data_IF_485577102028
#
_entry.id   IF_485577102028
#
_cell.length_a   1.000
_cell.length_b   1.000
_cell.length_c   1.000
_cell.angle_alpha   90.00
_cell.angle_beta   90.00
_cell.angle_gamma   90.00
#
_symmetry.space_group_name_H-M   'P 1'
#
loop_
_entity.id
_entity.type
_entity.pdbx_description
1 polymer ?
#
# COMPACT_ATOMS: atom_id res chain seq x y z
N UNK A 1 39.47 8.28 -15.34
CA UNK A 1 39.21 9.37 -14.36
C UNK A 1 38.65 10.61 -15.27
N UNK A 2 37.43 10.24 -15.59
CA UNK A 2 36.38 11.27 -16.83
C UNK A 2 36.33 12.35 -16.26
N UNK A 3 37.16 13.87 -16.05
CA UNK A 3 36.49 15.10 -15.56
C UNK A 3 35.47 15.16 -16.46
N UNK A 4 34.36 15.35 -15.97
CA UNK A 4 33.14 16.38 -16.37
C UNK A 4 33.75 17.80 -16.89
N UNK A 5 33.48 18.31 -18.31
CA UNK A 5 33.89 19.75 -18.63
C UNK A 5 33.23 20.85 -17.52
N UNK A 6 33.86 21.76 -16.96
CA UNK A 6 33.80 22.48 -15.97
C UNK A 6 32.22 23.41 -16.55
N UNK A 7 32.14 23.24 -17.37
CA UNK A 7 30.57 24.34 -18.23
C UNK A 7 29.83 23.36 -18.06
N UNK A 8 29.60 22.06 -18.05
CA UNK A 8 28.85 21.25 -17.56
C UNK A 8 28.30 20.78 -16.40
N UNK A 9 29.21 20.62 -15.43
CA UNK A 9 29.48 20.96 -13.99
C UNK A 9 28.28 22.06 -13.55
N UNK A 10 28.74 23.39 -14.02
CA UNK A 10 28.50 24.51 -13.59
C UNK A 10 27.25 24.77 -14.34
N UNK A 11 26.87 23.77 -15.20
CA UNK A 11 25.49 24.34 -16.19
C UNK A 11 24.51 23.72 -15.16
N UNK A 12 24.79 22.02 -14.49
CA UNK A 12 24.09 21.21 -14.03
C UNK A 12 23.69 21.97 -12.26
N UNK A 13 24.65 22.68 -11.89
CA UNK A 13 24.17 23.39 -10.41
C UNK A 13 23.61 24.50 -10.60
N UNK A 14 23.64 25.12 -11.69
CA UNK A 14 22.61 26.42 -12.12
C UNK A 14 21.21 25.96 -12.45
N UNK A 15 21.06 25.12 -13.06
CA UNK A 15 19.61 24.34 -13.02
C UNK A 15 19.23 23.87 -11.84
N UNK A 16 19.71 23.20 -11.07
CA UNK A 16 19.84 22.69 -9.80
C UNK A 16 19.16 23.49 -9.09
N UNK A 17 19.94 25.10 -8.96
CA UNK A 17 19.29 25.97 -8.49
C UNK A 17 18.42 27.09 -8.48
N UNK A 18 18.34 26.52 -9.61
CA UNK A 18 17.29 27.41 -10.31
C UNK A 18 15.56 26.64 -10.49
N UNK A 19 16.12 25.08 -10.45
CA UNK A 19 14.34 24.43 -9.48
C UNK A 19 14.35 24.53 -8.62
N UNK A 20 15.59 24.56 -7.61
CA UNK A 20 15.50 24.66 -6.14
C UNK A 20 14.27 25.87 -5.83
N UNK A 21 15.04 26.88 -6.49
CA UNK A 21 14.15 28.59 -6.03
C UNK A 21 13.15 28.79 -6.32
N UNK A 22 12.87 27.58 -7.60
CA UNK A 22 11.49 28.22 -8.18
C UNK A 22 10.25 27.69 -7.39
N UNK A 23 10.85 26.05 -6.83
CA UNK A 23 10.44 25.21 -5.54
C UNK A 23 10.06 26.07 -4.56
N UNK A 24 11.03 26.50 -3.70
CA UNK A 24 10.82 27.73 -3.12
C UNK A 24 9.89 28.58 -3.37
N UNK A 25 10.26 29.30 -4.30
CA UNK A 25 8.91 30.33 -4.43
C UNK A 25 7.38 30.19 -4.93
N UNK A 26 7.32 28.63 -5.35
CA UNK A 26 6.03 27.80 -5.47
C UNK A 26 5.43 27.82 -4.06
N UNK A 27 5.90 26.94 -3.41
CA UNK A 27 5.89 26.75 -2.16
C UNK A 27 4.69 27.15 -1.09
N UNK A 28 4.69 28.92 -1.17
CA UNK A 28 3.97 29.86 -0.40
C UNK A 28 2.26 29.65 -0.84
N UNK A 29 2.36 30.00 -2.81
CA UNK A 29 1.68 29.83 -3.38
C UNK A 29 0.56 28.44 -2.84
N UNK A 30 0.86 27.29 -2.95
CA UNK A 30 0.92 25.71 -2.63
C UNK A 30 0.22 25.72 -1.24
N UNK A 31 0.57 26.28 -0.28
CA UNK A 31 0.35 26.45 1.18
C UNK A 31 -1.00 27.65 1.10
N UNK A 32 -1.05 28.89 0.32
CA UNK A 32 -2.56 29.29 0.85
C UNK A 32 -3.60 28.59 -0.35
N UNK A 33 -3.14 28.42 -1.27
CA UNK A 33 -4.33 27.11 -1.91
C UNK A 33 -4.91 26.04 -0.86
N UNK A 34 -4.03 25.32 -0.23
CA UNK A 34 -4.49 24.21 0.80
C UNK A 34 -4.96 25.44 2.26
N UNK A 35 -5.07 26.41 2.28
CA UNK A 35 -5.69 26.96 3.61
C UNK A 35 -7.43 27.15 3.07
N UNK A 36 -7.51 27.04 1.82
CA UNK A 36 -8.77 27.69 1.31
C UNK A 36 -9.95 26.06 0.92
N UNK A 37 -8.87 25.03 1.04
CA UNK A 37 -9.57 23.54 0.94
C UNK A 37 -9.46 23.50 2.18
N UNK A 38 -9.58 23.29 3.41
CA UNK A 38 -9.73 23.04 5.00
C UNK A 38 -10.56 23.64 5.46
N UNK A 39 -11.74 22.48 5.59
CA UNK A 39 -12.85 22.90 6.26
C UNK A 39 -12.19 22.88 7.91
N UNK A 40 -13.19 22.89 9.04
CA UNK A 40 -12.94 23.17 10.28
C UNK A 40 -12.68 22.26 10.73
N UNK A 41 -12.42 21.23 12.09
CA UNK A 41 -12.39 20.55 12.55
C UNK A 41 -13.69 19.76 12.77
N UNK A 42 -13.96 18.43 12.35
CA UNK A 42 -14.99 17.31 12.51
C UNK A 42 -15.54 17.92 14.50
N UNK A 43 -16.62 18.07 14.75
CA UNK A 43 -17.08 18.60 16.08
C UNK A 43 -17.76 16.90 16.08
N UNK A 44 -17.88 16.57 17.80
CA UNK A 44 -18.83 15.95 18.41
C UNK A 44 -20.12 16.27 18.94
N UNK A 45 -20.63 15.85 18.01
CA UNK A 45 -22.37 15.91 18.35
C UNK A 45 -23.29 15.00 18.87
N UNK A 46 -24.26 15.36 19.95
CA UNK A 46 -25.20 14.19 20.30
C UNK A 46 -26.34 13.95 19.47
N UNK A 47 -27.02 12.37 19.17
CA UNK A 47 -28.54 12.83 18.67
C UNK A 47 -28.96 11.71 19.33
N UNK A 48 -29.94 11.55 19.85
CA UNK A 48 -30.80 10.58 20.89
C UNK A 48 -29.48 10.12 21.48
N UNK A 49 -29.35 10.52 22.52
CA UNK A 49 -28.11 9.96 23.56
C UNK A 49 -26.89 9.18 22.74
N UNK A 50 -26.69 10.02 21.46
CA UNK A 50 -25.51 9.16 20.97
C UNK A 50 -24.25 10.14 20.30
N UNK A 51 -23.25 9.87 20.53
CA UNK A 51 -22.28 10.91 20.34
C UNK A 51 -21.92 10.05 19.21
N UNK A 52 -21.62 11.20 18.11
CA UNK A 52 -21.00 10.47 17.03
C UNK A 52 -20.20 12.21 16.42
N UNK A 53 -19.24 11.71 15.55
CA UNK A 53 -18.30 12.93 14.67
C UNK A 53 -19.01 13.19 13.30
N UNK A 54 -18.90 14.42 13.54
CA UNK A 54 -19.68 14.82 12.08
C UNK A 54 -18.77 15.37 11.57
N UNK A 55 -18.24 14.24 10.39
CA UNK A 55 -17.18 14.53 9.31
C UNK A 55 -17.41 15.22 8.37
N UNK A 56 -18.91 15.01 7.97
CA UNK A 56 -18.82 16.29 6.80
C UNK A 56 -19.58 17.43 6.88
N UNK A 57 -19.56 17.95 8.28
CA UNK A 57 -20.03 19.19 8.60
C UNK A 57 -21.80 19.49 8.77
N UNK A 58 -22.43 19.05 8.56
CA UNK A 58 -24.08 19.36 8.23
C UNK A 58 -24.81 19.49 9.45
N UNK A 59 -24.38 18.75 10.55
CA UNK A 59 -25.21 18.65 11.53
C UNK A 59 -26.14 17.73 11.76
N UNK A 60 -26.01 17.17 11.35
CA UNK A 60 -27.03 15.42 11.54
C UNK A 60 -26.37 14.45 11.48
N UNK A 61 -26.41 13.08 11.81
CA UNK A 61 -25.78 12.32 11.69
C UNK A 61 -26.47 11.27 10.68
N UNK A 62 -25.42 11.11 9.75
CA UNK A 62 -25.26 10.32 8.34
C UNK A 62 -24.96 9.19 8.83
N UNK A 63 -25.44 7.75 7.83
CA UNK A 63 -25.17 6.50 7.91
C UNK A 63 -24.00 6.01 8.13
N UNK A 64 -22.87 7.22 7.31
CA UNK A 64 -21.77 6.72 7.40
C UNK A 64 -20.97 7.30 8.96
N UNK A 65 -21.36 7.62 9.06
CA UNK A 65 -20.89 8.43 10.54
C UNK A 65 -21.43 7.84 12.11
N UNK A 66 -22.82 7.10 12.01
CA UNK A 66 -23.13 6.03 12.59
C UNK A 66 -22.53 4.71 13.27
N UNK A 67 -21.80 4.58 13.48
CA UNK A 67 -21.16 3.17 13.80
C UNK A 67 -21.91 2.07 14.57
N UNK A 68 -23.54 2.13 14.49
CA UNK A 68 -24.64 0.92 14.88
C UNK A 68 -24.63 0.57 13.91
N UNK A 69 -24.71 1.25 12.27
CA UNK A 69 -25.54 0.42 11.08
C UNK A 69 -23.70 -0.17 10.55
N UNK A 70 -23.99 -1.08 9.62
CA UNK A 70 -23.14 -2.43 9.34
C UNK A 70 -22.16 -1.77 8.54
N UNK A 71 -21.22 -2.46 8.60
CA UNK A 71 -20.13 -1.59 7.43
C UNK A 71 -20.50 -1.18 5.74
N UNK A 72 -21.32 -2.21 5.27
CA UNK A 72 -21.73 -2.16 4.31
C UNK A 72 -23.02 -0.97 3.99
N UNK A 73 -23.63 -0.61 5.10
CA UNK A 73 -24.79 0.48 4.91
C UNK A 73 -23.49 1.76 4.98
N UNK A 74 -22.57 1.79 5.71
CA UNK A 74 -21.68 2.86 5.19
C UNK A 74 -21.03 3.14 4.82
N UNK A 75 -20.47 1.88 3.89
CA UNK A 75 -19.84 2.28 2.92
C UNK A 75 -20.27 3.00 1.58
N UNK A 76 -21.78 1.79 1.61
CA UNK A 76 -22.74 2.75 0.15
C UNK A 76 -23.13 4.27 0.35
N UNK A 77 -23.74 4.39 1.85
CA UNK A 77 -23.75 5.97 2.24
C UNK A 77 -22.34 6.97 1.63
N UNK A 78 -21.10 6.79 2.81
CA UNK A 78 -20.28 7.64 2.12
C UNK A 78 -20.34 7.85 0.35
N UNK A 79 -19.54 6.37 -0.11
CA UNK A 79 -19.83 6.20 -1.49
C UNK A 79 -20.76 6.75 -2.52
N UNK A 80 -22.02 6.93 -2.15
CA UNK A 80 -23.07 7.48 -2.59
C UNK A 80 -22.81 9.26 -2.75
N UNK A 81 -22.13 9.66 -1.44
CA UNK A 81 -21.97 11.33 -1.08
C UNK A 81 -20.29 11.32 -2.08
N UNK A 82 -19.44 10.21 -2.28
CA UNK A 82 -18.25 10.85 -3.27
C UNK A 82 -18.36 11.42 -4.65
N UNK A 83 -17.03 12.59 -4.86
CA UNK A 83 -17.11 13.12 -6.26
C UNK A 83 -16.44 11.65 -6.70
N UNK A 84 -15.67 11.89 -8.00
CA UNK A 84 -15.59 10.90 -8.97
C UNK A 84 -13.71 11.23 -8.08
N UNK A 85 -13.41 12.32 -8.09
CA UNK A 85 -12.15 12.89 -7.70
C UNK A 85 -11.90 12.21 -6.26
N UNK A 86 -12.79 12.12 -5.63
CA UNK A 86 -12.40 11.46 -4.01
C UNK A 86 -12.61 10.16 -4.34
N UNK A 87 -13.38 9.53 -5.17
CA UNK A 87 -13.12 8.07 -5.41
C UNK A 87 -11.77 7.87 -6.20
N UNK A 88 -11.39 8.57 -6.97
CA UNK A 88 -9.99 8.04 -7.75
C UNK A 88 -9.00 8.77 -6.35
N UNK A 89 -8.89 9.28 -5.93
CA UNK A 89 -8.32 9.75 -4.78
C UNK A 89 -7.91 8.44 -3.51
N UNK A 90 -9.21 7.78 -3.78
CA UNK A 90 -9.14 6.51 -2.48
C UNK A 90 -7.37 5.80 -3.31
N UNK A 91 -7.96 5.22 -4.32
CA UNK A 91 -6.92 4.45 -5.67
C UNK A 91 -5.50 4.57 -5.42
N UNK A 92 -5.54 5.88 -5.39
CA UNK A 92 -3.91 6.10 -4.97
C UNK A 92 -3.25 5.85 -4.36
N UNK A 93 -2.00 4.95 -4.39
CA UNK A 93 -1.21 5.14 -2.68
C UNK A 93 0.36 5.38 -2.84
N UNK A 94 0.60 6.16 -2.90
CA UNK A 94 2.29 6.95 -2.76
C UNK A 94 3.03 6.92 -1.47
N UNK A 95 4.42 6.72 -1.75
CA UNK A 95 4.90 7.37 -1.23
C UNK A 95 4.49 8.28 -0.08
N UNK A 96 4.85 7.97 1.44
CA UNK A 96 4.82 9.41 2.77
C UNK A 96 6.13 9.40 3.33
N UNK A 97 6.88 10.49 2.90
CA UNK A 97 8.33 10.39 3.37
C UNK A 97 8.64 11.07 5.00
N UNK A 98 8.81 10.42 6.05
CA UNK A 98 8.76 11.00 7.30
C UNK A 98 10.66 10.80 7.77
N UNK A 99 11.31 12.14 7.94
CA UNK A 99 12.23 12.30 8.48
C UNK A 99 13.06 11.41 7.10
N UNK A 100 12.96 11.53 5.71
CA UNK A 100 14.10 11.20 4.40
C UNK A 100 15.41 11.12 5.22
N UNK A 101 16.46 10.18 4.99
CA UNK A 101 17.95 10.56 4.62
C UNK A 101 18.10 11.22 3.51
N UNK A 102 19.19 11.41 3.27
CA UNK A 102 19.79 12.29 2.10
C UNK A 102 19.90 11.71 1.08
N UNK A 103 20.08 10.60 0.60
CA UNK A 103 19.69 9.53 -0.44
C UNK A 103 18.43 9.94 -0.87
N UNK A 104 17.27 9.10 -0.24
CA UNK A 104 15.73 9.04 -0.64
C UNK A 104 15.58 10.53 -0.68
N UNK A 105 15.63 11.37 0.17
CA UNK A 105 15.43 12.81 -0.48
C UNK A 105 15.95 13.36 -1.63
N UNK A 106 17.05 13.34 -1.89
CA UNK A 106 17.95 13.35 -3.09
C UNK A 106 17.19 12.27 -4.44
N UNK A 107 16.71 11.04 -4.29
CA UNK A 107 16.26 10.24 -5.39
C UNK A 107 14.74 11.16 -5.76
N UNK A 108 14.04 11.35 -4.51
CA UNK A 108 12.65 11.94 -4.49
C UNK A 108 13.01 13.44 -5.29
N UNK A 109 13.26 14.21 -5.24
CA UNK A 109 13.49 15.63 -5.91
C UNK A 109 14.29 15.15 -7.47
N UNK A 110 14.79 14.37 -7.49
CA UNK A 110 15.33 13.62 -8.70
C UNK A 110 14.27 13.01 -9.60
N UNK A 111 13.62 12.47 -9.60
CA UNK A 111 12.46 11.60 -9.74
C UNK A 111 10.90 12.44 -9.56
N UNK A 112 10.68 13.92 -9.36
CA UNK A 112 9.85 14.82 -9.23
C UNK A 112 8.73 14.37 -8.33
N UNK A 113 8.88 13.69 -7.29
CA UNK A 113 7.94 12.75 -6.70
C UNK A 113 7.93 13.73 -5.15
N UNK A 114 8.25 14.45 -4.86
CA UNK A 114 8.23 15.83 -4.09
C UNK A 114 6.98 16.28 -4.31
N UNK A 115 6.10 15.89 -3.44
CA UNK A 115 4.54 17.51 -3.33
C UNK A 115 4.20 17.23 -1.81
N UNK A 116 3.63 18.69 -1.15
CA UNK A 116 3.52 18.31 -0.44
C UNK A 116 2.23 17.37 -0.10
N UNK A 117 2.76 16.77 1.38
CA UNK A 117 1.41 15.38 2.27
C UNK A 117 0.14 16.32 1.89
N UNK A 118 0.34 17.13 2.79
CA UNK A 118 -1.33 17.75 2.69
C UNK A 118 -2.28 18.26 0.97
N UNK A 119 -1.16 18.70 0.38
CA UNK A 119 -1.69 18.89 -1.45
C UNK A 119 -1.98 17.36 -1.86
N UNK A 120 -1.55 16.26 -1.74
CA UNK A 120 -2.06 14.97 -1.69
C UNK A 120 -3.32 14.35 -0.99
N UNK A 121 -3.40 14.78 0.25
CA UNK A 121 -4.71 14.72 0.74
C UNK A 121 -5.74 15.17 0.80
N UNK A 122 -5.35 17.07 0.28
CA UNK A 122 -6.97 17.60 0.56
C UNK A 122 -6.63 18.34 -0.90
N UNK A 123 -6.08 17.81 -2.02
CA UNK A 123 -6.46 18.38 -3.18
C UNK A 123 -6.18 16.91 -4.64
N UNK A 124 -5.65 16.45 -3.95
CA UNK A 124 -5.88 14.67 -5.06
C UNK A 124 -6.88 13.90 -4.06
N UNK A 125 -7.61 14.14 -2.26
CA UNK A 125 -8.18 12.95 -2.10
C UNK A 125 -7.36 11.38 -1.56
N UNK A 126 -6.30 11.77 -1.64
CA UNK A 126 -5.22 10.61 -1.58
C UNK A 126 -5.39 10.17 0.32
N UNK A 127 -5.85 9.16 0.31
CA UNK A 127 -6.07 8.38 1.78
C UNK A 127 -5.44 7.39 1.96
N UNK A 128 -4.43 6.59 1.57
CA UNK A 128 -3.79 5.70 1.14
C UNK A 128 -2.14 6.33 0.66
N UNK A 129 -1.22 5.40 1.84
CA UNK A 129 -0.06 5.65 1.69
C UNK A 129 0.90 5.05 2.39
N UNK A 130 2.36 4.29 1.48
CA UNK A 130 3.03 4.15 2.03
C UNK A 130 4.40 4.40 2.85
N UNK A 131 4.71 4.34 3.62
CA UNK A 131 5.71 4.98 4.90
C UNK A 131 7.09 4.83 4.49
N UNK A 132 7.96 6.13 4.63
CA UNK A 132 9.26 6.28 4.02
C UNK A 132 9.78 6.41 5.31
N UNK A 133 11.36 6.02 5.41
CA UNK A 133 11.89 7.00 5.96
C UNK A 133 12.67 6.58 7.62
N UNK A 134 13.07 7.08 7.81
CA UNK A 134 13.76 6.57 9.80
C UNK A 134 13.73 8.07 10.72
N UNK A 135 12.38 7.70 10.93
CA UNK A 135 11.37 8.51 12.25
C UNK A 135 11.51 7.60 13.35
N UNK A 136 11.83 8.48 14.55
CA UNK A 136 11.68 7.31 15.91
C UNK A 136 10.29 6.84 15.83
N UNK A 137 9.74 5.72 16.68
CA UNK A 137 8.50 5.72 16.66
C UNK A 137 7.17 6.69 16.94
N UNK A 138 8.23 7.59 18.03
CA UNK A 138 6.85 8.58 19.03
C UNK A 138 6.98 9.83 17.84
N UNK A 139 7.73 9.96 16.70
CA UNK A 139 7.74 10.96 15.66
C UNK A 139 7.26 10.69 14.80
N UNK A 140 6.86 9.37 14.10
CA UNK A 140 6.24 9.00 13.40
C UNK A 140 4.90 8.84 13.78
N UNK A 141 4.20 8.01 14.95
CA UNK A 141 2.87 8.51 15.44
C UNK A 141 2.30 9.89 15.72
N UNK A 142 3.48 11.09 16.28
CA UNK A 142 3.06 12.11 16.00
C UNK A 142 2.71 13.27 14.35
N UNK A 143 2.94 12.54 13.11
CA UNK A 143 3.16 12.80 12.10
C UNK A 143 2.46 12.84 11.69
N UNK A 144 1.72 10.92 11.82
CA UNK A 144 0.15 10.52 11.53
C UNK A 144 -0.50 10.75 11.90
N UNK A 145 -0.59 11.47 13.34
CA UNK A 145 -1.66 11.80 13.96
C UNK A 145 -2.04 13.30 13.28
N UNK A 146 -1.02 14.30 13.05
CA UNK A 146 -0.85 15.44 12.38
C UNK A 146 -1.61 15.39 10.82
N UNK A 147 -0.93 14.22 10.10
CA UNK A 147 -1.78 14.05 8.90
C UNK A 147 -3.32 13.64 8.74
N UNK A 148 -3.67 12.64 10.12
CA UNK A 148 -5.00 12.51 10.49
C UNK A 148 -5.88 13.98 10.28
N UNK A 149 -5.24 15.00 11.63
CA UNK A 149 -6.14 16.14 11.89
C UNK A 149 -6.42 16.43 10.53
N UNK A 150 -5.51 16.45 9.28
CA UNK A 150 -5.36 17.13 8.07
C UNK A 150 -6.61 16.80 7.06
N UNK A 151 -6.45 15.29 7.15
CA UNK A 151 -7.50 14.92 6.25
C UNK A 151 -8.77 14.45 6.69
N UNK A 152 -8.93 14.66 8.10
CA UNK A 152 -10.28 14.93 8.62
C UNK A 152 -10.92 16.09 8.76
N UNK A 153 -10.52 17.38 7.73
CA UNK A 153 -10.62 18.38 7.36
C UNK A 153 -10.55 18.75 5.65
N UNK A 154 -10.62 17.31 5.53
CA UNK A 154 -11.25 17.30 4.22
C UNK A 154 -12.87 17.44 4.29
N UNK A 155 -13.40 17.41 3.08
CA UNK A 155 -15.07 17.72 2.79
C UNK A 155 -15.61 16.46 3.49
N UNK A 156 -15.61 15.03 3.48
CA UNK A 156 -16.61 13.88 4.29
C UNK A 156 -15.38 13.25 5.45
N UNK A 157 -14.05 14.15 5.53
CA UNK A 157 -13.46 13.43 6.67
C UNK A 157 -13.18 12.32 6.12
N UNK A 158 -12.72 11.91 5.28
CA UNK A 158 -12.22 10.21 5.41
C UNK A 158 -10.55 10.09 6.01
N UNK A 159 -10.50 9.36 6.50
CA UNK A 159 -9.43 8.67 7.16
C UNK A 159 -8.29 7.94 6.51
N UNK A 160 -7.40 8.96 7.10
CA UNK A 160 -5.86 8.19 6.02
C UNK A 160 -6.18 6.61 6.90
N UNK A 161 -5.36 5.71 5.54
CA UNK A 161 -5.00 4.65 6.21
C UNK A 161 -3.19 4.56 5.61
N UNK A 162 -2.38 3.98 6.66
CA UNK A 162 -1.31 3.76 6.18
C UNK A 162 -0.19 2.66 6.29
N UNK A 163 0.49 2.14 5.34
CA UNK A 163 0.92 0.98 5.06
C UNK A 163 2.53 0.97 5.39
N UNK A 164 3.03 -0.47 5.52
CA UNK A 164 4.89 -0.08 5.45
C UNK A 164 4.93 -1.54 5.15
N UNK A 165 6.31 -1.56 4.14
CA UNK A 165 6.83 -2.44 3.84
C UNK A 165 7.52 -3.09 5.65
N UNK A 166 8.41 -4.35 5.80
CA UNK A 166 8.33 -4.77 7.08
C UNK A 166 9.80 -3.90 7.67
N UNK A 167 9.41 -3.61 8.95
CA UNK A 167 9.93 -2.60 10.09
C UNK A 167 11.07 -4.24 11.19
N UNK A 168 10.17 -4.92 11.12
CA UNK A 168 10.68 -5.79 11.77
C UNK A 168 11.69 -6.74 11.81
N UNK A 169 12.22 -7.06 10.41
CA UNK A 169 13.04 -7.28 10.15
C UNK A 169 14.60 -7.39 10.84
N UNK A 170 15.44 -8.19 10.71
CA UNK A 170 16.88 -7.87 11.01
C UNK A 170 17.64 -7.53 9.92
N UNK A 171 18.73 -6.33 10.16
CA UNK A 171 20.06 -5.99 9.00
C UNK A 171 20.18 -7.07 8.10
N UNK A 172 19.88 -7.49 6.88
CA UNK A 172 20.49 -8.26 5.57
C UNK A 172 20.02 -9.15 4.95
N UNK A 173 18.64 -8.77 5.33
CA UNK A 173 17.33 -9.75 4.05
C UNK A 173 17.25 -8.99 2.93
N UNK A 174 16.61 -8.01 2.63
CA UNK A 174 16.11 -7.60 1.67
C UNK A 174 16.31 -6.24 1.01
N UNK A 175 16.02 -6.18 -0.12
CA UNK A 175 15.65 -4.81 -1.26
C UNK A 175 14.59 -3.79 -0.74
N UNK A 176 13.88 -3.76 0.25
CA UNK A 176 12.11 -3.34 0.81
C UNK A 176 12.23 -3.45 1.77
N UNK A 177 13.03 -3.71 2.98
CA UNK A 177 13.16 -3.46 3.71
C UNK A 177 13.50 -2.41 4.80
N UNK A 178 12.71 -1.62 5.59
CA UNK A 178 13.05 -0.19 5.89
C UNK A 178 13.82 -0.34 7.47
N UNK A 179 15.03 -0.30 7.92
CA UNK A 179 15.48 -0.30 9.43
C UNK A 179 15.22 0.86 10.22
N UNK A 180 14.63 0.51 10.89
CA UNK A 180 13.54 1.91 12.24
C UNK A 180 13.99 1.53 13.25
N UNK A 181 14.89 2.26 14.56
CA UNK A 181 14.90 1.86 15.49
C UNK A 181 13.20 1.88 16.08
N UNK A 182 13.42 0.86 16.99
CA UNK A 182 12.18 1.03 18.32
C UNK A 182 11.15 -0.45 18.35
N UNK A 183 11.37 -0.58 16.72
CA UNK A 183 10.48 -1.57 16.52
C UNK A 183 11.43 -3.18 16.72
N UNK A 184 10.45 -4.11 17.50
CA UNK A 184 10.99 -5.22 17.49
C UNK A 184 11.95 -6.14 16.40
N UNK A 185 13.43 -6.76 16.88
CA UNK A 185 13.97 -6.78 15.26
C UNK A 185 13.65 -8.87 15.47
N UNK A 186 13.14 -9.37 14.17
CA UNK A 186 13.30 -10.81 14.03
C UNK A 186 13.72 -11.13 12.83
N UNK A 187 14.08 -12.97 12.88
CA UNK A 187 14.13 -13.33 11.38
C UNK A 187 13.55 -13.19 10.20
N UNK A 188 14.09 -13.33 8.56
CA UNK A 188 13.50 -12.84 8.26
C UNK A 188 12.13 -14.19 7.95
N UNK A 189 11.21 -13.84 7.07
CA UNK A 189 10.65 -15.10 7.21
C UNK A 189 10.79 -16.20 6.53
N UNK A 190 12.02 -16.64 6.15
CA UNK A 190 12.79 -17.89 5.96
C UNK A 190 13.19 -18.47 7.21
N UNK A 191 13.75 -16.95 7.93
CA UNK A 191 14.17 -17.50 9.41
C UNK A 191 13.14 -18.35 10.22
N UNK A 192 11.97 -17.50 10.00
CA UNK A 192 10.76 -17.90 11.12
C UNK A 192 10.42 -19.07 10.37
N UNK A 193 10.38 -19.66 8.57
CA UNK A 193 10.18 -20.74 8.24
C UNK A 193 10.88 -22.46 8.78
N UNK A 194 12.11 -21.46 9.08
CA UNK A 194 12.87 -23.10 9.81
C UNK A 194 12.61 -23.01 10.99
N UNK A 195 11.89 -22.46 11.98
CA UNK A 195 11.52 -23.30 12.72
C UNK A 195 10.37 -23.91 13.34
N UNK A 196 9.84 -24.17 11.91
CA UNK A 196 8.27 -25.06 11.55
C UNK A 196 7.35 -25.01 12.55
N UNK A 197 7.33 -23.59 13.12
CA UNK A 197 6.08 -23.34 14.47
C UNK A 197 5.28 -22.33 14.10
N UNK A 198 4.35 -22.34 13.66
CA UNK A 198 3.05 -21.51 12.94
C UNK A 198 2.21 -20.82 14.23
N UNK A 199 2.65 -21.36 15.23
CA UNK A 199 2.05 -20.58 16.31
C UNK A 199 3.27 -19.66 17.05
N UNK A 200 4.85 -19.84 16.58
CA UNK A 200 5.52 -18.83 17.01
C UNK A 200 5.45 -17.78 15.34
N UNK A 201 4.90 -18.08 14.62
CA UNK A 201 4.51 -16.91 13.64
C UNK A 201 3.72 -16.23 13.60
N UNK A 202 2.34 -16.81 14.02
CA UNK A 202 1.32 -15.83 14.73
C UNK A 202 1.63 -15.05 15.71
N UNK A 203 2.13 -15.49 16.55
CA UNK A 203 2.62 -15.11 17.99
C UNK A 203 3.46 -13.41 17.51
N UNK A 204 4.74 -13.62 16.34
CA UNK A 204 5.07 -12.79 15.84
C UNK A 204 4.27 -11.78 15.19
N UNK A 205 3.33 -12.03 14.48
CA UNK A 205 2.47 -11.34 13.87
C UNK A 205 1.56 -10.08 15.16
N UNK A 206 1.40 -10.69 16.34
CA UNK A 206 0.34 -9.79 16.84
C UNK A 206 1.09 -9.32 17.67
N UNK A 207 2.78 -9.60 18.06
CA UNK A 207 3.89 -8.54 18.66
C UNK A 207 3.42 -7.03 17.72
N UNK A 208 4.41 -7.77 16.48
CA UNK A 208 4.20 -6.68 15.73
C UNK A 208 3.21 -5.67 14.99
N UNK A 209 1.72 -6.05 14.69
CA UNK A 209 0.96 -5.48 14.73
C UNK A 209 0.33 -4.53 15.76
N UNK A 210 0.60 -5.03 17.01
CA UNK A 210 0.65 -4.18 18.24
C UNK A 210 1.54 -3.23 18.18
N UNK A 211 2.62 -3.25 17.55
CA UNK A 211 3.47 -2.18 17.28
C UNK A 211 3.21 -1.08 16.26
N UNK A 212 2.35 -1.71 15.32
CA UNK A 212 2.52 -1.23 14.15
C UNK A 212 0.55 0.38 14.54
N UNK A 213 0.07 -1.11 15.22
CA UNK A 213 -1.10 0.05 15.49
C UNK A 213 -0.74 1.28 16.78
N UNK A 214 0.43 1.12 17.19
CA UNK A 214 0.44 2.01 18.13
C UNK A 214 1.18 3.31 17.79
N UNK A 215 1.77 3.19 16.94
CA UNK A 215 2.03 4.24 15.67
C UNK A 215 1.30 4.82 14.59
N UNK A 216 0.27 3.91 14.27
CA UNK A 216 -0.93 4.43 13.15
C UNK A 216 -0.47 3.62 12.09
N UNK A 217 0.08 2.21 11.98
CA UNK A 217 0.43 2.17 10.57
C UNK A 217 -0.92 0.52 10.80
N UNK A 218 -1.59 0.72 9.59
CA UNK A 218 -3.23 0.42 9.25
C UNK A 218 -2.34 -1.21 8.44
N UNK A 219 -1.71 -1.20 7.59
CA UNK A 219 -1.31 -2.18 6.67
C UNK A 219 -0.33 -3.07 6.02
N UNK A 220 0.16 -3.75 6.73
CA UNK A 220 1.09 -4.90 6.08
C UNK A 220 1.67 -4.97 4.68
N UNK A 221 2.59 -4.52 4.19
CA UNK A 221 2.79 -4.88 2.93
C UNK A 221 3.35 -6.03 3.00
N UNK A 222 3.03 -7.02 2.97
CA UNK A 222 3.50 -8.65 3.58
C UNK A 222 2.86 -9.53 4.19
N UNK A 223 2.95 -10.51 4.11
CA UNK A 223 4.25 -11.69 4.21
C UNK A 223 3.77 -11.76 2.46
N UNK A 224 5.39 -12.15 1.85
CA UNK A 224 5.73 -12.75 0.40
C UNK A 224 5.21 -14.19 1.04
N UNK A 225 3.95 -14.34 0.29
CA UNK A 225 3.58 -15.68 -0.13
C UNK A 225 4.08 -16.87 -0.93
N UNK A 226 5.47 -15.95 -1.70
CA UNK A 226 6.03 -16.88 -2.81
C UNK A 226 6.49 -17.98 -2.54
N UNK A 227 7.56 -18.98 -3.54
CA UNK A 227 7.96 -19.69 -3.44
C UNK A 227 9.24 -19.62 -3.65
N UNK A 228 10.11 -20.18 -3.30
CA UNK A 228 11.84 -19.86 -3.60
C UNK A 228 12.05 -21.64 -4.25
N UNK A 229 11.55 -21.60 -5.69
CA UNK A 229 11.13 -22.55 -6.22
C UNK A 229 12.92 -22.36 -6.71
N UNK A 230 13.07 -21.40 -7.35
CA UNK A 230 14.50 -20.68 -7.97
C UNK A 230 15.70 -20.51 -6.78
N UNK A 231 16.48 -20.98 -6.53
CA UNK A 231 17.46 -20.27 -5.29
C UNK A 231 18.18 -19.39 -5.55
N UNK A 232 18.16 -18.93 -7.02
CA UNK A 232 19.28 -18.09 -7.79
C UNK A 232 18.55 -16.56 -7.47
N UNK A 233 16.62 -16.88 -7.58
CA UNK A 233 16.21 -15.70 -6.90
C UNK A 233 16.42 -14.23 -6.15
N UNK A 234 16.81 -13.55 -6.60
CA UNK A 234 17.30 -12.67 -5.23
C UNK A 234 16.09 -12.30 -4.13
N UNK A 235 14.87 -12.60 -4.41
CA UNK A 235 14.43 -12.26 -2.97
C UNK A 235 13.73 -13.57 -2.08
N UNK A 236 14.54 -14.63 -2.03
CA UNK A 236 14.32 -15.92 -1.53
C UNK A 236 14.25 -15.88 -0.15
N UNK A 237 15.17 -14.98 0.44
CA UNK A 237 14.99 -14.78 1.69
C UNK A 237 13.85 -14.49 2.38
N UNK A 238 13.41 -13.46 1.39
CA UNK A 238 12.22 -12.87 1.71
C UNK A 238 10.39 -14.00 2.15
N UNK A 239 11.06 -15.25 1.64
CA UNK A 239 10.03 -16.45 1.56
C UNK A 239 9.87 -17.20 2.81
N UNK A 240 8.97 -18.43 2.92
CA UNK A 240 9.04 -19.20 3.71
C UNK A 240 9.74 -20.50 3.05
N UNK A 241 10.25 -20.28 2.09
CA UNK A 241 11.08 -21.51 1.40
C UNK A 241 10.15 -21.98 0.10
N UNK A 242 10.44 -23.23 -0.23
CA UNK A 242 10.24 -23.81 -1.38
C UNK A 242 9.47 -24.68 -1.56
N UNK A 243 9.20 -25.15 0.12
CA UNK A 243 7.62 -26.09 -0.16
C UNK A 243 6.39 -25.29 0.19
N UNK A 244 5.49 -25.70 -1.02
CA UNK A 244 4.44 -25.10 -0.91
C UNK A 244 3.47 -25.12 0.49
N UNK A 245 3.43 -26.22 0.76
CA UNK A 245 2.66 -26.51 2.09
C UNK A 245 3.01 -26.24 3.29
N UNK A 246 4.71 -25.85 3.57
CA UNK A 246 4.83 -25.52 4.47
C UNK A 246 4.80 -23.54 4.67
N UNK A 247 5.26 -23.45 3.56
CA UNK A 247 5.25 -21.85 3.04
C UNK A 247 3.40 -21.60 3.06
N UNK A 248 2.42 -22.18 2.80
CA UNK A 248 0.99 -22.01 2.93
C UNK A 248 0.78 -21.72 4.50
N UNK A 249 1.33 -22.86 5.29
CA UNK A 249 0.53 -22.52 6.68
C UNK A 249 1.56 -21.71 7.82
N UNK A 250 2.62 -21.38 6.78
CA UNK A 250 3.10 -20.21 7.76
C UNK A 250 3.07 -18.51 7.49
N UNK A 251 2.18 -18.90 5.93
CA UNK A 251 1.93 -17.47 5.58
C UNK A 251 0.58 -17.19 6.07
N UNK A 252 -0.17 -18.47 5.85
CA UNK A 252 -2.03 -18.47 6.69
C UNK A 252 -1.24 -17.95 8.38
N UNK A 253 -0.29 -18.31 9.23
CA UNK A 253 -0.16 -18.02 10.41
C UNK A 253 0.08 -16.81 10.62
N UNK A 254 1.25 -15.97 10.00
CA UNK A 254 1.47 -14.56 9.81
C UNK A 254 0.51 -14.32 9.35
N UNK A 255 -0.42 -13.75 8.63
CA UNK A 255 -1.35 -13.46 8.62
C UNK A 255 -2.41 -13.05 9.39
N UNK A 256 -2.81 -14.34 10.18
CA UNK A 256 -3.60 -14.37 11.29
C UNK A 256 -2.86 -14.00 12.16
N UNK A 257 -1.46 -13.69 12.88
CA UNK A 257 -1.09 -12.63 13.56
C UNK A 257 -0.96 -11.23 13.65
N UNK A 258 -1.26 -10.89 12.48
CA UNK A 258 -1.28 -9.26 12.16
C UNK A 258 -2.83 -8.91 12.09
N UNK A 259 -3.83 -9.80 11.04
CA UNK A 259 -5.34 -9.40 10.86
C UNK A 259 -6.34 -9.83 12.03
N UNK A 260 -6.08 -11.19 12.79
CA UNK A 260 -6.78 -11.82 13.20
C UNK A 260 -7.39 -12.64 12.58
N UNK A 261 -8.89 -13.80 13.33
CA UNK A 261 -9.37 -14.28 12.43
C UNK A 261 -10.82 -13.85 12.06
N UNK A 262 -10.97 -12.60 12.30
CA UNK A 262 -11.95 -11.19 12.21
C UNK A 262 -11.20 -9.97 12.47
N UNK A 263 -11.29 -8.96 11.30
CA UNK A 263 -10.99 -7.56 11.05
C UNK A 263 -11.50 -6.79 12.67
N UNK A 264 -10.64 -6.00 13.38
CA UNK A 264 -11.14 -5.33 14.40
C UNK A 264 -10.57 -4.23 14.15
N UNK A 265 -10.08 -3.30 15.55
CA UNK A 265 -9.62 -2.24 15.51
C UNK A 265 -7.72 -1.99 16.01
N UNK A 266 -7.67 -3.42 16.01
CA UNK A 266 -6.69 -3.73 16.66
C UNK A 266 -5.55 -4.26 16.01
N UNK A 267 -6.62 -4.61 14.71
CA UNK A 267 -5.75 -5.80 13.02
C UNK A 267 -4.96 -4.43 12.75
N UNK A 268 -3.97 -5.20 11.93
CA UNK A 268 -3.15 -4.54 10.93
C UNK A 268 -3.40 -5.51 9.41
N UNK A 269 -4.25 -4.74 8.60
CA UNK A 269 -4.15 -6.14 7.10
C UNK A 269 -3.04 -6.08 6.67
N UNK A 270 -3.03 -7.26 6.24
CA UNK A 270 -1.48 -8.04 5.27
C UNK A 270 -1.87 -8.12 3.92
N UNK A 271 -1.25 -7.67 3.47
CA UNK A 271 -0.81 -7.39 1.67
C UNK A 271 -0.04 -8.37 1.27
N UNK A 272 -1.27 -9.81 0.88
CA UNK A 272 0.07 -11.04 0.93
C UNK A 272 0.48 -10.75 -0.75
N UNK A 273 1.68 -10.87 -1.26
CA UNK A 273 2.29 -10.87 -1.86
C UNK A 273 3.51 -11.81 -2.65
N UNK A 274 3.81 -12.20 -4.01
CA UNK A 274 3.36 -10.99 -5.03
C UNK A 274 2.18 -12.01 -5.98
N UNK A 275 1.20 -11.60 -5.77
CA UNK A 275 0.29 -12.99 -6.45
C UNK A 275 0.55 -13.22 -7.96
N UNK A 276 0.71 -14.75 -8.24
CA UNK A 276 0.28 -15.89 -7.70
C UNK A 276 1.41 -16.32 -7.65
N UNK A 277 2.81 -15.70 -7.24
CA UNK A 277 4.31 -16.55 -6.91
C UNK A 277 5.77 -15.55 -7.58
N UNK A 278 6.31 -15.17 -7.15
CA UNK A 278 7.53 -14.83 -7.35
C UNK A 278 8.46 -16.09 -8.04
N UNK A 279 8.31 -16.66 -7.48
CA UNK A 279 9.47 -17.90 -7.44
C UNK A 279 10.05 -18.36 -8.89
N UNK A 280 8.89 -18.55 -9.67
CA UNK A 280 9.94 -19.04 -11.03
C UNK A 280 9.97 -18.18 -12.20
N UNK A 281 11.16 -17.09 -11.53
CA UNK A 281 11.70 -16.10 -12.68
C UNK A 281 12.87 -17.06 -13.29
N UNK A 282 12.30 -16.38 -14.70
CA UNK A 282 13.21 -17.00 -15.77
C UNK A 282 14.77 -16.77 -15.09
N UNK A 283 16.06 -17.86 -15.56
CA UNK A 283 16.92 -17.87 -14.75
C UNK A 283 17.21 -16.91 -13.74
N UNK A 284 16.17 -17.10 -12.53
CA UNK A 284 16.64 -16.34 -11.47
C UNK A 284 16.31 -15.04 -11.21
N UNK A 285 16.48 -14.12 -12.71
CA UNK A 285 16.70 -12.85 -12.49
C UNK A 285 15.19 -12.21 -11.95
N UNK A 286 15.65 -11.11 -10.95
CA UNK A 286 13.78 -10.09 -10.33
C UNK A 286 13.69 -9.39 -11.61
N UNK A 287 12.25 -9.38 -11.69
CA UNK A 287 11.33 -8.52 -12.54
C UNK A 287 11.37 -7.02 -12.14
N UNK A 288 11.66 -6.46 -11.09
CA UNK A 288 12.14 -4.96 -10.96
C UNK A 288 13.21 -4.52 -11.87
N UNK A 289 14.20 -5.41 -12.59
CA UNK A 289 14.70 -4.95 -14.18
C UNK A 289 14.17 -6.34 -15.39
N UNK A 290 14.18 -5.41 -16.17
CA UNK A 290 13.62 -5.70 -17.77
C UNK A 290 14.19 -7.36 -17.75
N UNK A 291 15.46 -7.23 -17.29
CA UNK A 291 16.02 -8.83 -17.23
C UNK A 291 15.46 -9.81 -16.75
N UNK A 292 14.46 -9.87 -15.96
CA UNK A 292 13.50 -10.65 -14.74
C UNK A 292 11.88 -10.86 -15.23
N UNK A 293 12.06 -10.03 -16.50
CA UNK A 293 10.46 -10.16 -16.82
C UNK A 293 9.53 -11.06 -16.81
N UNK A 294 10.60 -12.57 -17.21
CA UNK A 294 9.65 -13.88 -17.41
C UNK A 294 9.41 -14.08 -16.13
N UNK A 295 8.28 -14.99 -16.23
CA UNK A 295 8.25 -16.09 -15.36
C UNK A 295 8.16 -17.64 -16.18
N UNK A 296 8.94 -18.34 -16.25
CA UNK A 296 8.65 -19.51 -16.99
C UNK A 296 8.59 -20.94 -15.85
N UNK A 297 7.45 -21.48 -15.74
CA UNK A 297 7.26 -22.67 -15.33
C UNK A 297 7.36 -23.91 -15.46
N UNK A 298 8.65 -24.56 -15.15
CA UNK A 298 9.20 -25.75 -15.27
C UNK A 298 8.06 -27.09 -14.39
N UNK A 299 7.74 -27.93 -15.94
CA UNK A 299 6.78 -29.11 -15.29
C UNK A 299 5.67 -28.47 -15.46
N UNK A 300 5.29 -26.94 -15.47
CA UNK A 300 3.60 -26.91 -15.98
C UNK A 300 3.31 -26.52 -14.07
N UNK A 301 4.22 -26.24 -13.28
CA UNK A 301 4.06 -26.03 -11.69
C UNK A 301 3.06 -25.01 -11.29
N UNK A 302 2.62 -24.46 -12.11
CA UNK A 302 1.84 -22.85 -11.84
C UNK A 302 0.99 -22.90 -10.32
N UNK A 303 0.01 -24.50 -10.72
CA UNK A 303 -0.76 -24.74 -9.64
C UNK A 303 0.48 -24.96 -8.16
N UNK A 304 1.14 -25.17 -8.45
CA UNK A 304 2.18 -25.26 -7.15
C UNK A 304 2.26 -23.68 -6.28
N UNK A 305 2.40 -22.83 -7.20
CA UNK A 305 2.62 -21.21 -6.59
C UNK A 305 1.31 -20.60 -6.17
N UNK A 306 0.51 -21.18 -6.85
CA UNK A 306 -0.74 -20.60 -6.36
C UNK A 306 -1.52 -21.22 -4.64
N UNK A 307 -1.13 -21.92 -4.13
CA UNK A 307 -0.94 -22.98 -3.28
C UNK A 307 -1.12 -22.18 -1.62
N UNK A 308 -0.28 -21.68 -1.19
CA UNK A 308 0.02 -20.52 -0.22
C UNK A 308 -1.58 -19.32 -0.48
N UNK A 309 -1.27 -19.21 -2.09
CA UNK A 309 -2.26 -17.98 -1.84
C UNK A 309 -3.95 -18.21 -1.65
N UNK A 310 -4.55 -19.92 -2.20
CA UNK A 310 -5.76 -20.55 -1.73
C UNK A 310 -5.71 -20.45 -0.47
N UNK A 311 -4.62 -20.69 0.33
CA UNK A 311 -5.13 -20.86 1.76
C UNK A 311 -5.80 -19.49 2.81
N UNK A 312 -4.69 -18.54 2.52
CA UNK A 312 -4.94 -16.96 3.02
C UNK A 312 -6.12 -16.38 2.29
N UNK A 313 -6.79 -16.85 0.93
CA UNK A 313 -8.05 -16.02 0.85
C UNK A 313 -9.44 -16.93 1.42
N UNK A 314 -8.80 -18.22 1.86
CA UNK A 314 -10.32 -19.17 2.22
C UNK A 314 -10.18 -18.73 3.60
N UNK A 315 -8.81 -18.31 4.15
CA UNK A 315 -8.81 -17.41 6.01
C UNK A 315 -9.21 -15.88 5.99
N UNK A 316 -9.94 -15.44 4.83
CA UNK A 316 -10.35 -14.07 4.97
C UNK A 316 -9.07 -13.32 4.56
N UNK A 317 -8.46 -13.71 3.69
CA UNK A 317 -7.41 -12.10 3.16
C UNK A 317 -8.27 -11.01 2.70
N UNK A 318 -7.30 -9.21 3.11
CA UNK A 318 -7.91 -8.46 3.06
C UNK A 318 -7.20 -7.56 1.84
N UNK A 319 -6.67 -8.10 1.58
CA UNK A 319 -5.48 -7.24 0.55
C UNK A 319 -4.52 -8.20 -0.40
N UNK A 320 -4.37 -8.04 -1.61
CA UNK A 320 -3.26 -9.04 -2.14
C UNK A 320 -2.62 -7.90 -3.45
N UNK A 321 -1.32 -8.19 -3.29
CA UNK A 321 -0.39 -7.35 -4.72
C UNK A 321 0.24 -8.21 -5.84
N UNK A 322 -0.47 -8.38 -6.99
CA UNK A 322 -0.16 -9.10 -7.66
C UNK A 322 1.87 -8.62 -8.07
N UNK A 323 2.37 -9.25 -8.55
CA UNK A 323 3.44 -9.53 -9.43
C UNK A 323 4.05 -8.67 -10.65
N UNK A 324 5.25 -8.53 -10.79
CA UNK A 324 5.74 -7.75 -11.87
C UNK A 324 5.57 -8.69 -12.89
N UNK A 325 6.04 -9.76 -12.88
CA UNK A 325 6.69 -11.01 -13.66
C UNK A 325 5.30 -10.98 -14.66
N UNK A 326 5.76 -11.65 -16.13
CA UNK A 326 4.57 -12.15 -17.42
C UNK A 326 4.77 -13.59 -17.25
N UNK A 327 3.56 -14.33 -16.84
CA UNK A 327 3.47 -15.75 -16.49
C UNK A 327 3.39 -15.77 -17.88
N UNK A 328 4.30 -16.50 -18.42
CA UNK A 328 4.78 -16.94 -19.88
C UNK A 328 4.09 -18.55 -20.69
N UNK A 329 3.31 -18.43 -20.83
CA UNK A 329 2.23 -19.59 -21.55
C UNK A 329 1.18 -19.94 -20.88
N UNK A 330 1.05 -19.41 -19.30
CA UNK A 330 0.29 -19.44 -18.75
C UNK A 330 -1.53 -18.89 -19.13
N UNK A 331 -1.50 -17.88 -19.77
CA UNK A 331 -2.44 -17.07 -20.36
C UNK A 331 -2.63 -16.67 -21.75
N UNK A 332 -3.75 -16.50 -22.03
CA UNK A 332 -3.54 -16.14 -23.62
C UNK A 332 -3.23 -15.13 -24.11
N UNK A 333 -2.45 -13.89 -23.02
CA UNK A 333 -1.81 -12.55 -23.60
C UNK A 333 -0.45 -12.81 -22.39
N UNK A 334 0.81 -12.91 -23.05
CA UNK A 334 1.78 -12.43 -21.96
C UNK A 334 2.33 -11.05 -21.90
N UNK A 335 1.67 -10.42 -20.93
CA UNK A 335 1.71 -9.28 -20.03
C UNK A 335 1.44 -9.62 -18.43
N UNK A 336 2.48 -8.59 -18.27
CA UNK A 336 2.66 -8.32 -15.98
C UNK A 336 1.26 -9.24 -15.37
N UNK A 337 1.71 -9.56 -14.36
CA UNK A 337 0.23 -10.44 -13.83
C UNK A 337 -0.72 -8.84 -13.29
N UNK A 338 -0.40 -7.48 -13.36
CA UNK A 338 -1.23 -6.40 -13.03
C UNK A 338 -2.01 -5.99 -14.18
N UNK A 339 -1.45 -6.49 -14.67
CA UNK A 339 -2.48 -5.92 -16.48
C UNK A 339 -2.73 -7.02 -16.75
N UNK A 340 -2.90 -8.50 -16.55
CA UNK A 340 -3.70 -9.95 -16.61
C UNK A 340 -4.80 -10.23 -16.59
N UNK A 341 -5.62 -10.01 -17.17
CA UNK A 341 -7.23 -10.17 -16.83
C UNK A 341 -7.33 -11.94 -16.77
N UNK A 342 -7.01 -12.79 -17.25
CA UNK A 342 -6.98 -14.02 -16.81
C UNK A 342 -6.60 -14.31 -14.90
N UNK A 343 -5.27 -13.94 -14.71
CA UNK A 343 -4.89 -14.08 -13.51
C UNK A 343 -5.51 -13.09 -12.52
N UNK A 344 -5.91 -11.71 -13.09
CA UNK A 344 -6.33 -10.97 -12.03
C UNK A 344 -7.93 -11.29 -11.89
N UNK A 345 -8.68 -11.11 -13.07
CA UNK A 345 -10.14 -11.47 -13.19
C UNK A 345 -10.54 -13.45 -12.85
N UNK A 346 -10.48 -14.40 -13.54
CA UNK A 346 -10.46 -15.39 -13.94
C UNK A 346 -10.32 -16.33 -12.87
N UNK A 347 -9.29 -16.50 -12.70
CA UNK A 347 -8.35 -16.85 -11.57
C UNK A 347 -8.72 -16.40 -9.94
N UNK A 348 -8.23 -15.15 -9.64
CA UNK A 348 -8.14 -14.87 -8.36
C UNK A 348 -9.40 -14.43 -7.83
N UNK A 349 -10.61 -13.48 -8.64
CA UNK A 349 -11.26 -13.64 -8.07
C UNK A 349 -12.78 -14.28 -8.44
N UNK A 350 -12.40 -15.26 -9.59
CA UNK A 350 -13.88 -15.76 -9.85
C UNK A 350 -13.79 -17.37 -9.20
N UNK A 351 -12.64 -17.64 -9.76
CA UNK A 351 -11.84 -19.14 -9.19
C UNK A 351 -11.50 -19.29 -7.88
N UNK A 352 -11.12 -18.04 -7.61
CA UNK A 352 -10.43 -18.25 -5.97
C UNK A 352 -11.61 -17.68 -4.99
N UNK A 353 -12.86 -16.69 -5.63
CA UNK A 353 -13.92 -16.20 -4.83
C UNK A 353 -12.39 -14.90 -3.90
N UNK A 354 -11.88 -14.20 -4.42
CA UNK A 354 -11.26 -13.11 -3.54
C UNK A 354 -12.01 -11.94 -3.93
N UNK A 355 -12.62 -11.56 -2.65
CA UNK A 355 -13.16 -10.07 -2.91
C UNK A 355 -12.64 -9.02 -2.04
N UNK A 356 -11.53 -9.01 -1.64
CA UNK A 356 -10.77 -8.31 -1.05
C UNK A 356 -9.95 -7.01 -1.95
N UNK A 357 -9.02 -6.32 -1.85
CA UNK A 357 -8.15 -5.00 -2.52
C UNK A 357 -6.85 -5.74 -3.32
N UNK A 358 -7.15 -5.28 -4.53
CA UNK A 358 -5.96 -6.07 -5.52
C UNK A 358 -5.36 -4.42 -5.41
N UNK A 359 -4.36 -3.94 -4.93
CA UNK A 359 -3.56 -3.38 -4.83
C UNK A 359 -1.73 -3.76 -5.90
N UNK A 360 -1.54 -2.68 -7.04
CA UNK A 360 -0.41 -3.21 -7.29
C UNK A 360 0.71 -3.30 -7.13
N UNK A 361 1.91 -3.99 -7.31
CA UNK A 361 2.97 -3.33 -6.96
C UNK A 361 3.31 -1.97 -7.61
N UNK A 362 4.80 -1.43 -6.92
CA UNK A 362 5.07 -0.24 -6.87
C UNK A 362 5.54 -0.12 -8.29
N UNK A 363 5.03 1.11 -8.64
CA UNK A 363 5.75 1.44 -10.45
C UNK A 363 5.38 0.51 -11.41
N UNK A 364 4.68 -0.39 -11.78
CA UNK A 364 3.90 -1.00 -12.55
C UNK A 364 3.18 -0.43 -13.88
N UNK A 365 3.03 0.76 -13.53
CA UNK A 365 2.58 1.72 -14.27
C UNK A 365 3.37 2.58 -15.17
N UNK A 366 4.11 2.92 -14.56
CA UNK A 366 5.18 4.15 -14.81
C UNK A 366 6.67 3.66 -15.15
N UNK A 367 7.29 2.35 -14.64
CA UNK A 367 8.53 1.91 -14.89
C UNK A 367 8.79 0.44 -14.62
N UNK A 368 7.80 -0.10 -14.75
CA UNK A 368 7.74 -1.63 -15.07
C UNK A 368 6.37 -2.71 -15.46
N UNK A 369 6.35 -1.84 -16.60
CA UNK A 369 5.40 -2.36 -17.51
C UNK A 369 5.51 -3.14 -18.34
N UNK A 370 5.96 -4.26 -17.97
CA UNK A 370 6.25 -5.34 -18.71
C UNK A 370 5.07 -6.09 -19.49
N UNK A 371 5.68 -6.19 -20.93
CA UNK A 371 4.20 -6.77 -22.07
C UNK A 371 3.49 -5.33 -22.43
N UNK A 372 3.33 -4.64 -21.97
CA UNK A 372 2.50 -3.51 -22.07
C UNK A 372 3.37 -1.89 -22.36
N UNK A 373 5.03 -2.26 -22.88
CA UNK A 373 5.51 -0.76 -22.93
C UNK A 373 5.24 -0.03 -23.72
N UNK A 374 4.57 -0.38 -25.10
CA UNK A 374 3.94 0.16 -25.83
C UNK A 374 2.52 1.07 -25.71
N UNK A 375 1.75 0.88 -24.85
CA UNK A 375 0.85 1.52 -24.36
C UNK A 375 1.35 2.93 -23.84
N UNK A 376 0.69 3.86 -23.40
CA UNK A 376 0.58 4.66 -22.67
C UNK A 376 0.14 4.41 -21.40
N UNK A 377 0.42 5.20 -20.20
CA UNK A 377 0.44 5.35 -19.14
C UNK A 377 -1.24 5.14 -19.12
N UNK A 378 -2.05 6.32 -19.36
CA UNK A 378 -3.30 6.18 -19.44
C UNK A 378 -3.88 4.90 -19.93
N UNK A 379 -3.82 4.16 -20.71
CA UNK A 379 -4.04 3.19 -21.63
C UNK A 379 -3.81 2.16 -20.44
N UNK A 380 -2.12 1.72 -19.98
CA UNK A 380 -1.51 0.86 -18.72
C UNK A 380 -2.65 1.01 -17.21
N UNK A 381 -3.00 2.33 -17.35
CA UNK A 381 -4.14 2.66 -15.79
C UNK A 381 -5.77 1.74 -16.35
N UNK A 382 -6.33 2.23 -17.64
CA UNK A 382 -7.18 1.51 -17.89
C UNK A 382 -7.20 -0.32 -18.01
N UNK A 383 -6.32 -0.35 -18.59
CA UNK A 383 -6.17 -2.18 -19.02
C UNK A 383 -5.81 -2.76 -17.36
N UNK A 384 -5.25 -2.32 -16.22
CA UNK A 384 -4.80 -2.81 -15.28
C UNK A 384 -6.37 -2.49 -14.20
N UNK A 385 -7.19 -1.54 -14.67
CA UNK A 385 -8.39 -1.56 -13.75
C UNK A 385 -9.67 -2.59 -14.90
N UNK A 386 -9.27 -2.12 -15.76
CA UNK A 386 -10.07 -3.43 -16.47
C UNK A 386 -9.74 -5.05 -15.91
N UNK A 387 -8.68 -5.10 -15.50
CA UNK A 387 -7.94 -6.60 -15.49
C UNK A 387 -8.51 -6.99 -14.19
N UNK A 388 -8.93 -5.91 -13.11
CA UNK A 388 -9.38 -6.42 -11.79
C UNK A 388 -8.78 -5.55 -10.71
N UNK A 389 -7.49 -4.76 -10.92
CA UNK A 389 -6.65 -4.22 -9.94
C UNK A 389 -7.96 -2.47 -9.23
N UNK A 390 -7.89 -2.57 -7.91
CA UNK A 390 -8.45 -1.93 -7.08
C UNK A 390 -7.32 -0.58 -6.61
N UNK A 391 -6.40 -0.59 -6.57
CA UNK A 391 -5.56 0.58 -5.98
C UNK A 391 -4.04 0.20 -6.60
N UNK A 392 -3.40 1.48 -6.77
CA UNK A 392 -1.96 1.23 -7.64
C UNK A 392 -1.11 1.86 -6.43
N UNK A 393 -0.36 1.25 -6.30
CA UNK A 393 1.24 1.56 -5.45
C UNK A 393 1.93 2.03 -6.16
N UNK A 394 2.39 3.04 -5.29
CA UNK A 394 3.59 3.93 -5.55
C UNK A 394 2.87 5.27 -6.73
N UNK A 395 1.61 5.17 -6.92
CA UNK A 395 0.98 6.30 -7.62
C UNK A 395 0.47 7.00 -7.19
N UNK A 396 0.39 8.58 -7.89
CA UNK A 396 -0.57 9.85 -6.87
C UNK A 396 -0.87 10.95 -8.13
N UNK A 397 -1.24 10.30 -9.61
CA UNK A 397 -1.52 10.99 -10.65
C UNK A 397 -2.90 10.34 -10.59
N UNK A 398 -3.97 11.18 -9.77
CA UNK A 398 -5.78 10.96 -10.24
C UNK A 398 -5.66 11.49 -11.60
N UNK A 399 -5.21 12.02 -12.26
CA UNK A 399 -5.92 13.01 -13.20
C UNK A 399 -6.37 11.95 -14.82
N UNK A 400 -4.96 11.01 -14.82
CA UNK A 400 -5.49 10.33 -16.10
C UNK A 400 -6.39 8.89 -15.97
N UNK A 401 -6.54 8.42 -14.37
CA UNK A 401 -8.07 7.92 -14.19
C UNK A 401 -9.42 8.80 -14.02
N UNK A 402 -9.44 9.98 -13.61
CA UNK A 402 -10.62 10.91 -13.75
C UNK A 402 -10.75 11.01 -15.51
N UNK A 403 -9.66 11.82 -16.46
CA UNK A 403 -9.80 11.05 -17.86
C UNK A 403 -10.75 10.46 -18.36
N UNK A 404 -10.22 8.84 -17.92
CA UNK A 404 -10.60 7.91 -18.71
C UNK A 404 -12.29 7.58 -18.14
N UNK A 405 -12.39 8.41 -16.79
CA UNK A 405 -14.06 7.97 -16.75
C UNK A 405 -15.19 9.47 -17.27
N UNK A 406 -14.57 10.76 -17.26
CA UNK A 406 -14.94 11.94 -18.06
C UNK A 406 -15.50 11.63 -19.44
N UNK A 407 -14.30 9.91 -20.49
CA UNK A 407 -14.34 10.25 -21.20
C UNK A 407 -15.27 8.78 -21.65
N UNK A 408 -15.39 8.16 -20.92
CA UNK A 408 -16.34 7.19 -20.53
C UNK A 408 -15.63 5.66 -21.13
N UNK A 409 -14.22 5.85 -21.22
CA UNK A 409 -13.71 4.72 -21.36
C UNK A 409 -13.51 3.50 -20.31
N UNK A 410 -13.75 4.17 -18.73
CA UNK A 410 -14.05 3.31 -17.74
C UNK A 410 -15.26 3.84 -17.22
N UNK A 411 -16.11 2.88 -16.90
CA UNK A 411 -17.53 3.25 -15.86
C UNK A 411 -16.88 3.91 -14.68
N UNK A 412 -17.98 5.07 -13.79
CA UNK A 412 -17.73 5.36 -12.55
C UNK A 412 -18.04 4.17 -11.44
N UNK A 413 -18.74 2.78 -12.22
CA UNK A 413 -19.31 1.85 -11.52
C UNK A 413 -18.11 0.81 -10.91
N UNK A 414 -17.14 0.94 -12.28
CA UNK A 414 -15.82 0.41 -11.64
C UNK A 414 -15.04 0.63 -10.93
N UNK A 415 -15.21 2.05 -10.65
CA UNK A 415 -14.19 2.81 -9.27
C UNK A 415 -15.24 2.22 -9.02
N UNK A 416 -16.34 2.56 -8.48
CA UNK A 416 -16.84 2.36 -6.75
C UNK A 416 -16.92 1.31 -6.73
N UNK A 417 -17.08 -0.01 -7.56
CA UNK A 417 -16.16 -1.38 -7.04
C UNK A 417 -14.97 -1.30 -6.30
N UNK A 418 -14.12 -1.05 -6.83
CA UNK A 418 -12.85 -0.66 -5.72
C UNK A 418 -12.67 0.01 -4.94
N UNK A 419 -13.55 1.46 -4.48
CA UNK A 419 -13.26 2.14 -3.61
C UNK A 419 -14.50 1.28 -2.37
N UNK A 420 -14.92 0.47 -2.77
CA UNK A 420 -16.21 0.16 -1.73
C UNK A 420 -15.28 -0.68 -1.06
N UNK A 421 -14.27 -1.51 -1.70
CA UNK A 421 -13.24 -2.61 -0.96
C UNK A 421 -12.36 -1.44 0.02
N UNK A 422 -11.82 -0.65 -0.69
CA UNK A 422 -11.10 0.48 0.24
C UNK A 422 -11.64 1.08 1.49
N UNK A 423 -12.50 1.59 1.12
CA UNK A 423 -13.79 1.66 2.65
C UNK A 423 -13.87 0.77 3.62
N UNK A 424 -14.31 -0.75 3.31
CA UNK A 424 -14.62 -1.61 3.74
C UNK A 424 -13.43 -1.66 4.85
N UNK A 425 -12.36 -1.92 3.86
CA UNK A 425 -11.19 -1.90 5.13
C UNK A 425 -10.95 -1.25 6.27
N UNK A 426 -11.53 0.50 5.89
CA UNK A 426 -11.22 1.30 6.91
C UNK A 426 -12.36 1.32 7.93
N UNK A 427 -13.53 1.17 7.53
CA UNK A 427 -14.76 0.53 8.92
C UNK A 427 -14.30 -0.33 9.73
N UNK A 428 -14.21 -1.12 9.13
CA UNK A 428 -13.59 -2.38 9.21
C UNK A 428 -12.73 -2.07 10.57
N UNK A 429 -11.34 -1.65 9.98
CA UNK A 429 -10.37 -1.28 11.15
C UNK A 429 -10.73 -0.12 12.14
N UNK A 430 -11.98 0.25 12.18
CA UNK A 430 -12.62 1.37 12.78
C UNK A 430 -11.57 2.77 13.04
N UNK A 431 -11.67 3.27 11.74
CA UNK A 431 -10.99 4.50 11.43
C UNK A 431 -11.23 5.57 11.36
N UNK A 432 -12.83 5.63 11.56
CA UNK A 432 -13.75 6.70 11.13
C UNK A 432 -14.02 7.02 12.75
N UNK A 433 -14.00 6.31 13.53
CA UNK A 433 -14.36 6.19 14.98
C UNK A 433 -13.08 7.14 15.86
N UNK A 434 -11.62 6.06 15.60
CA UNK A 434 -10.88 6.09 15.83
C UNK A 434 -9.47 6.10 15.28
N UNK A 435 -9.08 7.26 14.78
CA UNK A 435 -7.75 7.54 13.53
C UNK A 435 -6.75 7.85 14.50
N UNK A 436 -6.82 8.22 15.71
CA UNK A 436 -5.46 8.61 16.07
C UNK A 436 -5.11 7.67 17.22
N UNK A 437 -3.34 7.63 16.78
CA UNK A 437 -3.16 7.40 18.18
C UNK A 437 -2.21 7.72 19.35
N UNK A 438 -2.37 7.09 20.67
CA UNK A 438 -1.84 7.94 21.94
C UNK A 438 -0.38 7.76 22.05
N UNK A 439 -0.05 9.20 21.81
CA UNK A 439 1.38 9.10 21.43
C UNK A 439 2.04 8.92 23.32
N UNK A 440 1.38 9.36 24.06
CA UNK A 440 1.74 8.61 25.62
C UNK A 440 2.61 7.54 25.83
N UNK A 441 1.63 6.02 25.11
CA UNK A 441 2.43 4.29 24.71
C UNK A 441 3.02 4.22 23.91
N UNK A 442 3.11 5.44 23.17
CA UNK A 442 4.08 4.27 22.12
C UNK A 442 5.13 4.20 22.45
N UNK A 443 5.84 5.13 23.60
CA UNK A 443 7.40 4.25 23.93
C UNK A 443 7.26 3.34 25.01
N UNK A 444 6.18 2.59 25.18
CA UNK A 444 6.11 1.46 26.30
C UNK A 444 5.25 0.01 25.78
N UNK A 445 5.35 0.84 24.33
CA UNK A 445 5.01 -1.11 23.28
C UNK A 445 6.51 -1.09 22.63
N UNK A 446 6.51 0.31 21.94
CA UNK A 446 7.50 0.37 21.34
C UNK A 446 9.18 0.60 21.87
N UNK A 447 9.36 -0.59 22.12
CA UNK A 447 10.82 -0.50 23.52
C UNK A 447 12.16 -1.07 23.43
N UNK A 448 12.47 -1.25 22.14
CA UNK A 448 13.41 -2.10 21.29
C UNK A 448 14.46 -1.17 21.08
N UNK A 449 15.57 -0.53 21.95
CA UNK A 449 16.31 0.07 21.51
C UNK A 449 17.81 -0.44 21.12
N UNK A 450 17.88 -0.23 19.72
CA UNK A 450 19.13 -0.42 18.82
C UNK A 450 20.37 -0.44 19.80
N UNK A 451 20.80 -2.00 20.50
CA UNK A 451 22.03 -1.76 20.90
C UNK A 451 22.88 -1.90 20.45
N UNK A 452 23.49 -0.76 19.73
CA UNK A 452 24.74 -0.31 18.74
C UNK A 452 25.87 -0.96 18.92
#
# INVERSE_FOLDING_TARGET
>A
MFSLPKSIFAKTIFITLLVLITFLLFRPIERLSLFFLKFEDPVILEYENYFYRDLNRNGRLDVYEDSRNSTSMRVEDLLAQMTISEKVGQMMHPALSIKPNLELKLFQITMGLESLDETQILKKHITHFNFYGSPTPLELGRKLNYLQRIASRSRLGIPLSISSDPLHEVKGGGVAAFDIDGFSKWPSQLGLAATRDTSLVEKFGQIAATEYRSVGIHTALHPMADLATDPRWARNFGTFGSDSKISSEMTAAYMRGFQGTKISSNSVITMVKHFPGGGPQEFGLDAHLPSGKNQVYPGGNFEYHLFPFKKVINEGLRAIMPYYGIPKGQTSEDVAMGFNRQIITDILRDQLNFDGVVCSDWGIISGRPWGVEHLSEEDRFKKSLLAGVDQFGGESDVKKIIDLVNEGEISEERIDISVRRLLQNKFDLGLFEQPFVDESQINSIVVTRNIG
#
